data_IF_378561024964
#
_entry.id   IF_378561024964
#
_cell.length_a   1.000
_cell.length_b   1.000
_cell.length_c   1.000
_cell.angle_alpha   90.00
_cell.angle_beta   90.00
_cell.angle_gamma   90.00
#
_symmetry.space_group_name_H-M   'P 1'
#
loop_
_entity.id
_entity.type
_entity.pdbx_description
1 polymer ?
#
# COMPACT_ATOMS: atom_id res chain seq x y z
N UNK A 1 -13.61 4.82 12.63
CA UNK A 1 -14.51 3.04 12.09
C UNK A 1 -14.62 2.05 13.15
N UNK A 2 -13.62 1.33 13.11
CA UNK A 2 -13.59 0.04 14.19
C UNK A 2 -15.48 0.12 15.44
N UNK A 3 -14.15 1.62 16.17
CA UNK A 3 -15.98 1.54 17.42
C UNK A 3 -17.50 2.14 16.42
N UNK A 4 -17.23 2.79 15.56
CA UNK A 4 -19.04 2.41 14.81
C UNK A 4 -19.22 1.69 14.37
N UNK A 5 -18.72 0.61 14.03
CA UNK A 5 -18.96 -0.44 13.55
C UNK A 5 -19.29 -1.42 14.58
N UNK A 6 -18.80 -1.68 15.88
CA UNK A 6 -18.80 -2.08 17.25
C UNK A 6 -20.25 -1.85 17.31
N UNK A 7 -20.28 -0.50 17.56
CA UNK A 7 -21.41 0.20 18.41
C UNK A 7 -23.07 -0.26 17.07
N UNK A 8 -22.86 0.06 16.07
CA UNK A 8 -23.48 0.00 14.99
C UNK A 8 -24.29 -1.68 15.03
N UNK A 9 -23.35 -2.79 15.27
CA UNK A 9 -24.04 -4.36 15.27
C UNK A 9 -23.76 -4.26 16.66
N UNK A 10 -23.98 -3.46 17.49
CA UNK A 10 -24.14 -3.79 19.12
C UNK A 10 -23.44 -5.02 19.40
N UNK A 11 -22.12 -4.70 19.05
CA UNK A 11 -20.76 -5.50 19.34
C UNK A 11 -20.95 -7.28 18.80
N UNK A 12 -21.99 -7.06 17.89
CA UNK A 12 -21.69 -8.45 17.45
C UNK A 12 -20.40 -8.74 16.35
N UNK A 13 -20.44 -7.71 16.03
CA UNK A 13 -18.51 -7.42 15.18
C UNK A 13 -17.59 -6.57 16.13
N UNK A 14 -16.59 -7.10 16.14
CA UNK A 14 -15.30 -6.17 16.85
C UNK A 14 -13.90 -6.45 15.80
N UNK A 15 -14.05 -4.76 15.19
CA UNK A 15 -12.89 -5.11 14.84
C UNK A 15 -11.58 -4.74 15.24
N UNK A 16 -10.42 -5.62 15.22
CA UNK A 16 -9.18 -5.87 16.21
C UNK A 16 -8.14 -5.01 15.31
N UNK A 17 -7.54 -4.20 15.23
CA UNK A 17 -6.56 -3.46 14.36
C UNK A 17 -5.09 -3.67 14.95
N UNK A 18 -4.19 -4.45 14.27
CA UNK A 18 -3.00 -4.94 14.74
C UNK A 18 -2.15 -4.14 13.71
N UNK A 19 -1.76 -2.71 14.34
CA UNK A 19 -0.95 -1.88 13.50
C UNK A 19 0.97 -2.21 13.67
N UNK A 20 1.64 -1.08 12.81
CA UNK A 20 3.67 -1.13 13.50
C UNK A 20 3.55 -2.89 12.66
N UNK A 21 2.78 -3.78 11.73
CA UNK A 21 3.39 -4.94 11.20
C UNK A 21 3.25 -5.81 12.49
N UNK A 22 2.84 -5.89 13.61
CA UNK A 22 1.92 -6.72 14.67
C UNK A 22 2.11 -7.97 13.73
N UNK A 23 1.43 -8.37 12.67
CA UNK A 23 1.04 -9.82 12.77
C UNK A 23 2.12 -10.32 12.02
N UNK A 24 3.05 -9.89 11.35
CA UNK A 24 4.13 -10.23 10.19
C UNK A 24 4.13 -8.63 9.23
N UNK A 25 5.58 -9.34 8.17
CA UNK A 25 5.62 -8.25 6.94
C UNK A 25 4.43 -8.42 6.17
N UNK A 26 4.39 -7.54 5.12
CA UNK A 26 3.21 -7.40 3.98
C UNK A 26 3.45 -8.45 2.99
N UNK A 27 4.42 -9.70 3.28
CA UNK A 27 4.36 -10.86 2.28
C UNK A 27 3.73 -11.62 3.40
N UNK A 28 4.47 -12.02 4.35
CA UNK A 28 3.36 -12.65 5.35
C UNK A 28 2.10 -12.73 5.59
N UNK A 29 1.33 -11.22 5.80
CA UNK A 29 -0.06 -10.95 6.20
C UNK A 29 -0.44 -11.57 5.09
N UNK A 30 -0.14 -11.18 3.44
CA UNK A 30 -1.09 -11.26 2.30
C UNK A 30 -0.87 -13.08 2.11
N UNK A 31 0.08 -14.17 3.19
CA UNK A 31 -0.33 -15.02 2.58
C UNK A 31 -1.10 -15.94 3.67
N UNK A 32 -1.08 -14.85 4.82
CA UNK A 32 -2.16 -15.15 5.92
C UNK A 32 -3.86 -15.18 5.90
N UNK A 33 -3.92 -13.86 5.09
CA UNK A 33 -5.04 -13.45 4.66
C UNK A 33 -5.80 -14.28 3.56
N UNK A 34 -5.17 -14.85 2.88
CA UNK A 34 -4.84 -16.14 1.91
C UNK A 34 -5.44 -17.40 2.35
N UNK A 35 -4.94 -17.57 3.21
CA UNK A 35 -5.24 -18.93 4.34
C UNK A 35 -5.81 -18.84 4.79
N UNK A 36 -6.55 -17.72 5.51
CA UNK A 36 -7.40 -17.72 6.44
C UNK A 36 -6.90 -17.21 8.04
N UNK A 37 -5.58 -17.20 8.38
CA UNK A 37 -4.95 -16.72 9.28
C UNK A 37 -5.21 -15.34 9.59
N UNK A 38 -5.88 -14.44 8.76
CA UNK A 38 -6.20 -13.21 9.22
C UNK A 38 -7.45 -13.23 8.42
N UNK A 39 -8.90 -12.17 9.04
CA UNK A 39 -9.53 -12.05 8.30
C UNK A 39 -9.61 -11.20 7.37
N UNK A 40 -9.03 -10.11 7.64
CA UNK A 40 -8.53 -8.36 6.88
C UNK A 40 -6.92 -8.00 7.55
N UNK A 41 -7.32 -7.22 5.86
CA UNK A 41 -5.64 -6.72 5.56
C UNK A 41 -5.94 -5.68 4.10
N UNK A 42 -4.91 -4.42 4.56
CA UNK A 42 -4.86 -3.12 3.92
C UNK A 42 -3.75 -3.33 3.43
N UNK A 43 -3.55 -3.30 1.92
CA UNK A 43 -2.19 -3.66 1.70
C UNK A 43 -2.07 -2.37 0.09
N UNK A 44 -0.85 -1.80 -0.12
CA UNK A 44 -0.41 -1.39 -1.60
C UNK A 44 -0.70 -2.49 -3.08
N UNK A 45 -1.94 -1.75 -3.63
CA UNK A 45 -1.86 -2.61 -5.08
C UNK A 45 -0.52 -3.01 -5.76
N UNK A 46 0.47 -2.23 -5.48
CA UNK A 46 1.64 -2.49 -6.15
C UNK A 46 2.45 -4.07 -5.14
N UNK A 47 2.22 -4.35 -4.35
CA UNK A 47 2.81 -4.94 -3.85
C UNK A 47 1.75 -6.16 -3.72
N UNK A 48 0.68 -5.81 -4.02
CA UNK A 48 -0.37 -7.52 -4.49
C UNK A 48 -0.36 -7.62 -5.83
N UNK A 49 0.83 -6.89 -6.57
CA UNK A 49 1.03 -7.36 -8.07
C UNK A 49 2.00 -8.62 -8.08
N UNK A 50 2.54 -8.94 -7.02
CA UNK A 50 2.88 -10.19 -6.76
C UNK A 50 2.13 -10.82 -7.08
N UNK A 51 0.73 -11.16 -6.54
CA UNK A 51 -0.66 -12.20 -6.59
C UNK A 51 -1.58 -11.96 -7.88
N UNK A 52 -1.90 -10.52 -8.16
CA UNK A 52 -2.73 -9.87 -8.73
C UNK A 52 -2.22 -8.97 -9.78
N UNK A 53 -1.66 -9.27 -10.54
CA UNK A 53 -0.47 -8.52 -11.46
C UNK A 53 -1.36 -6.73 -11.87
N UNK A 54 -3.05 -6.81 -12.17
CA UNK A 54 -3.51 -5.55 -12.53
C UNK A 54 -3.35 -4.66 -11.52
N UNK A 55 -3.53 -5.30 -10.07
CA UNK A 55 -3.49 -4.33 -9.20
C UNK A 55 -2.49 -3.18 -8.85
N UNK A 56 -1.44 -3.40 -9.33
CA UNK A 56 -0.55 -2.26 -9.45
C UNK A 56 -0.91 -0.80 -10.25
N UNK A 57 -1.64 -1.41 -11.40
CA UNK A 57 -2.00 -0.15 -12.14
C UNK A 57 -2.50 0.75 -12.10
N UNK A 58 -2.48 1.45 -10.43
CA UNK A 58 -2.46 2.51 -10.28
C UNK A 58 -1.86 3.42 -9.78
N UNK A 59 -0.51 2.76 -9.91
CA UNK A 59 1.02 3.40 -9.49
C UNK A 59 1.92 3.25 -10.31
N UNK A 60 1.51 2.86 -12.05
CA UNK A 60 2.10 3.56 -13.01
C UNK A 60 2.90 4.68 -12.87
N UNK A 61 4.16 4.89 -13.17
CA UNK A 61 5.09 5.89 -13.14
C UNK A 61 4.45 7.32 -13.59
N UNK A 62 4.08 7.93 -13.14
CA UNK A 62 3.86 9.54 -13.64
C UNK A 62 2.60 9.37 -14.65
N UNK A 63 1.48 8.33 -14.07
CA UNK A 63 0.57 8.26 -14.84
C UNK A 63 -0.64 9.05 -14.64
N UNK A 64 -0.59 9.54 -13.13
CA UNK A 64 -1.84 10.65 -12.17
C UNK A 64 -1.12 11.53 -11.84
N UNK A 65 -1.75 13.16 -12.58
CA UNK A 65 -1.06 14.41 -12.33
C UNK A 65 -1.71 14.67 -11.64
N UNK A 66 -2.81 14.50 -10.47
CA UNK A 66 -3.30 14.97 -9.27
C UNK A 66 -4.52 14.05 -8.88
N UNK A 67 -4.52 14.25 -8.03
CA UNK A 67 -5.76 13.27 -6.99
C UNK A 67 -7.20 13.08 -7.75
N UNK A 68 -8.01 14.54 -8.05
CA UNK A 68 -9.08 14.40 -8.98
C UNK A 68 -9.08 12.89 -10.37
N UNK A 69 -8.05 13.26 -10.92
CA UNK A 69 -7.87 11.88 -12.09
C UNK A 69 -7.51 10.63 -11.16
N UNK A 70 -6.80 10.26 -10.00
CA UNK A 70 -7.33 9.25 -9.12
C UNK A 70 -8.21 9.02 -8.86
N UNK A 71 -8.83 9.54 -8.45
CA UNK A 71 -10.12 9.03 -8.22
C UNK A 71 -11.35 9.33 -8.98
N UNK A 72 -11.42 9.50 -9.94
CA UNK A 72 -12.05 9.52 -11.17
C UNK A 72 -11.70 7.95 -12.06
N UNK A 73 -10.50 8.00 -11.55
CA UNK A 73 -10.11 6.37 -12.35
C UNK A 73 -10.17 5.43 -11.54
N UNK A 74 -9.86 5.20 -10.41
CA UNK A 74 -9.73 4.30 -8.80
C UNK A 74 -11.45 4.00 -8.27
N UNK A 75 -12.55 5.17 -8.24
CA UNK A 75 -13.94 4.83 -7.78
C UNK A 75 -14.70 4.47 -9.12
N UNK A 76 -13.94 4.56 -10.71
CA UNK A 76 -14.45 4.39 -11.98
C UNK A 76 -14.57 2.56 -11.89
N UNK A 77 -14.17 2.88 -13.07
CA UNK A 77 -14.00 1.11 -14.27
C UNK A 77 -12.89 0.48 -13.61
N UNK A 78 -12.18 1.79 -14.05
CA UNK A 78 -10.34 1.44 -13.88
C UNK A 78 -10.48 0.18 -12.09
N UNK A 79 -10.76 1.26 -11.16
CA UNK A 79 -10.93 0.27 -9.74
C UNK A 79 -11.82 -0.59 -10.05
N UNK A 80 -13.12 -0.78 -10.87
CA UNK A 80 -13.95 -1.97 -11.26
C UNK A 80 -13.30 -3.01 -11.23
N UNK A 81 -12.50 -2.31 -12.32
CA UNK A 81 -11.79 -3.85 -13.32
C UNK A 81 -10.46 -4.19 -11.99
N UNK A 82 -9.76 -3.87 -11.65
CA UNK A 82 -8.78 -4.13 -10.27
C UNK A 82 -9.51 -4.45 -9.53
N UNK A 83 -10.78 -4.15 -8.57
CA UNK A 83 -11.94 -4.96 -7.64
C UNK A 83 -11.35 -6.66 -8.20
N UNK A 84 -12.76 -6.58 -9.95
CA UNK A 84 -12.85 -7.62 -10.47
C UNK A 84 -11.31 -8.71 -10.57
N UNK A 85 -10.29 -8.55 -10.71
CA UNK A 85 -9.34 -8.76 -10.74
C UNK A 85 -8.58 -10.09 -9.48
N UNK A 86 -9.30 -9.10 -8.22
CA UNK A 86 -8.82 -8.90 -6.76
C UNK A 86 -9.63 -10.51 -6.93
N UNK A 87 -10.74 -10.24 -6.63
CA UNK A 87 -11.66 -11.25 -6.73
C UNK A 87 -11.53 -12.35 -7.54
N UNK A 88 -11.04 -12.32 -8.67
CA UNK A 88 -10.81 -13.81 -9.26
C UNK A 88 -9.56 -13.89 -8.84
N UNK A 89 -8.40 -13.64 -7.59
CA UNK A 89 -7.34 -14.03 -7.19
C UNK A 89 -7.62 -14.44 -5.62
N UNK A 90 -8.96 -14.93 -5.07
CA UNK A 90 -9.63 -15.54 -4.58
C UNK A 90 -9.55 -14.81 -2.90
N UNK A 91 -9.71 -13.28 -3.28
CA UNK A 91 -9.73 -12.64 -2.06
C UNK A 91 -11.44 -11.87 -2.30
N UNK A 92 -11.58 -11.17 -1.36
CA UNK A 92 -12.61 -10.23 -1.36
C UNK A 92 -12.05 -8.74 -1.33
N UNK A 93 -12.80 -7.68 -1.63
CA UNK A 93 -12.40 -6.34 -1.36
C UNK A 93 -13.29 -5.17 -1.12
N UNK A 94 -13.27 -4.24 -0.60
CA UNK A 94 -13.75 -3.33 -0.77
C UNK A 94 -13.68 -2.39 -1.85
N UNK A 95 -14.93 -1.32 -2.20
CA UNK A 95 -15.17 -0.89 -3.05
C UNK A 95 -14.52 0.23 -3.18
N UNK A 96 -13.94 1.25 -2.14
CA UNK A 96 -12.72 2.62 -2.47
C UNK A 96 -11.78 1.66 -1.91
N UNK A 97 -10.40 2.11 -2.13
CA UNK A 97 -9.22 1.92 -2.38
C UNK A 97 -8.71 3.50 -1.26
N UNK A 98 -8.13 3.23 -0.15
CA UNK A 98 -7.49 4.32 0.78
C UNK A 98 -6.19 4.86 0.43
N UNK A 99 -6.57 6.35 0.54
CA UNK A 99 -4.99 7.30 0.09
C UNK A 99 -4.10 6.84 1.04
N UNK A 100 -3.17 6.18 0.09
CA UNK A 100 -1.70 6.38 0.70
C UNK A 100 -1.06 8.01 0.42
N UNK A 101 -0.76 7.79 -0.96
CA UNK A 101 -0.41 9.18 -1.06
C UNK A 101 0.24 9.51 -2.26
N UNK A 102 0.79 10.15 -3.26
CA UNK A 102 1.83 10.44 -4.16
C UNK A 102 3.23 10.57 -3.13
N UNK A 103 3.88 9.61 -3.60
CA UNK A 103 5.42 8.88 -3.32
C UNK A 103 6.28 9.94 -3.42
N UNK A 104 7.20 9.91 -2.67
CA UNK A 104 8.49 11.07 -2.84
C UNK A 104 9.79 10.03 -2.26
N UNK A 105 11.17 10.98 -3.12
CA UNK A 105 12.21 9.85 -2.48
C UNK A 105 12.88 10.40 -1.77
N UNK A 106 13.40 9.72 -0.43
CA UNK A 106 14.29 10.33 0.30
C UNK A 106 15.63 9.81 0.09
N UNK A 107 16.89 10.56 0.50
CA UNK A 107 18.11 9.84 0.83
C UNK A 107 19.02 10.34 1.94
N UNK A 108 19.84 9.54 1.82
CA UNK A 108 20.88 10.56 3.53
C UNK A 108 21.94 11.08 2.84
N UNK A 109 22.33 10.05 1.06
CA UNK A 109 23.72 10.59 0.51
C UNK A 109 23.76 11.79 -0.01
N UNK A 110 22.71 11.91 -0.95
CA UNK A 110 22.64 13.67 -1.47
C UNK A 110 21.25 13.74 -2.29
N UNK A 111 20.57 14.79 -1.99
CA UNK A 111 19.19 15.33 -3.54
C UNK A 111 19.39 14.86 -4.20
N UNK A 112 17.74 14.42 -4.67
CA UNK A 112 17.91 13.66 -6.04
C UNK A 112 16.54 15.05 -7.12
N UNK A 113 17.48 15.62 -7.76
CA UNK A 113 16.98 16.68 -8.81
C UNK A 113 16.42 16.51 -9.80
N UNK A 114 16.74 15.47 -10.68
CA UNK A 114 16.72 14.37 -11.49
C UNK A 114 16.94 13.00 -11.67
N UNK A 115 16.43 12.63 -13.30
CA UNK A 115 16.34 11.09 -13.19
C UNK A 115 17.96 10.71 -13.29
N UNK A 116 18.73 11.70 -13.35
CA UNK A 116 20.28 10.99 -13.50
C UNK A 116 20.79 10.81 -11.99
N UNK A 117 20.37 11.69 -11.06
CA UNK A 117 20.76 11.16 -9.82
C UNK A 117 20.56 9.54 -9.36
N UNK A 118 19.28 8.90 -9.81
CA UNK A 118 19.45 7.84 -9.75
C UNK A 118 20.47 6.81 -10.35
N UNK A 119 21.10 6.95 -11.50
CA UNK A 119 22.44 6.31 -11.70
C UNK A 119 22.88 5.74 -10.52
N UNK A 120 22.91 3.79 -10.10
CA UNK A 120 23.72 3.77 -9.55
C UNK A 120 23.34 3.85 -8.14
N UNK A 121 22.17 4.69 -7.74
CA UNK A 121 21.77 4.92 -6.30
C UNK A 121 21.08 4.02 -5.64
N UNK A 122 20.97 3.19 -4.52
CA UNK A 122 20.65 2.48 -4.01
C UNK A 122 19.42 2.73 -3.11
N UNK A 123 18.48 2.17 -4.11
CA UNK A 123 17.41 2.42 -3.52
C UNK A 123 16.53 1.54 -2.68
N UNK A 124 16.12 1.38 -1.38
CA UNK A 124 14.70 0.37 -0.84
C UNK A 124 13.55 0.57 -2.06
N UNK A 125 12.92 -0.08 -2.66
CA UNK A 125 11.56 -0.38 -2.75
C UNK A 125 11.08 -1.41 -2.23
N UNK A 126 9.35 -1.30 -1.77
CA UNK A 126 8.65 -2.42 -1.35
C UNK A 126 8.59 -3.72 -2.29
N UNK A 127 8.40 -4.89 -1.88
CA UNK A 127 8.25 -5.96 -2.76
C UNK A 127 7.20 -6.24 -3.78
N UNK A 128 7.53 -5.15 -4.95
CA UNK A 128 6.97 -5.38 -6.20
C UNK A 128 7.52 -5.50 -7.50
N UNK A 129 6.71 -6.03 -8.22
CA UNK A 129 8.20 -6.01 -9.87
C UNK A 129 7.93 -4.46 -9.91
N UNK A 130 6.83 -4.03 -10.27
CA UNK A 130 6.53 -2.66 -11.14
C UNK A 130 7.27 -0.91 -10.32
N UNK A 131 7.48 -1.28 -8.88
CA UNK A 131 8.37 -0.32 -8.21
C UNK A 131 10.17 -0.97 -8.65
N UNK A 132 10.20 -2.63 -8.57
CA UNK A 132 11.64 -2.71 -9.03
C UNK A 132 12.31 -2.20 -10.68
N UNK A 133 11.06 -2.01 -11.37
CA UNK A 133 10.92 -2.13 -12.78
C UNK A 133 11.42 -0.94 -12.97
N UNK A 134 10.87 0.39 -12.25
CA UNK A 134 10.58 1.93 -12.57
C UNK A 134 11.83 2.01 -12.31
N UNK A 135 12.84 1.83 -11.25
CA UNK A 135 13.91 2.32 -10.37
C UNK A 135 14.66 1.43 -11.01
N UNK A 136 14.75 0.75 -11.62
CA UNK A 136 15.56 -0.18 -12.75
C UNK A 136 15.99 0.72 -14.02
N UNK A 137 15.01 1.34 -14.65
CA UNK A 137 14.39 2.11 -15.59
C UNK A 137 15.31 3.74 -15.36
N UNK A 138 15.33 3.97 -14.38
CA UNK A 138 16.09 5.32 -13.82
C UNK A 138 17.66 4.82 -13.55
N UNK A 139 18.02 3.54 -13.92
CA UNK A 139 19.30 2.99 -13.47
C UNK A 139 20.13 2.88 -12.52
N UNK A 140 18.94 2.89 -11.22
CA UNK A 140 19.13 3.06 -9.79
C UNK A 140 19.37 1.33 -9.76
N UNK A 141 20.01 1.11 -8.23
CA UNK A 141 19.88 -0.41 -7.73
C UNK A 141 19.13 -0.44 -6.59
N UNK A 142 17.74 -0.71 -7.24
CA UNK A 142 16.75 -1.41 -6.29
C UNK A 142 17.32 -2.29 -5.40
N UNK A 143 16.81 -2.42 -4.37
CA UNK A 143 16.66 -3.67 -3.09
C UNK A 143 15.27 -3.37 -2.77
N UNK A 144 14.40 -4.79 -3.08
CA UNK A 144 13.19 -5.61 -2.09
C UNK A 144 13.41 -5.48 -0.80
N UNK A 145 12.66 -4.80 0.13
CA UNK A 145 12.83 -5.05 1.65
C UNK A 145 11.43 -4.82 2.27
N UNK A 146 10.68 -5.47 3.38
CA UNK A 146 9.66 -5.39 3.58
C UNK A 146 9.89 -3.84 4.70
N UNK A 147 8.34 -3.62 4.34
CA UNK A 147 8.39 -1.99 5.35
C UNK A 147 9.03 -2.20 6.78
N UNK A 148 9.23 -3.20 7.50
CA UNK A 148 9.45 -3.55 8.44
C UNK A 148 10.70 -3.55 8.62
N UNK A 149 11.50 -3.25 7.98
CA UNK A 149 13.05 -3.32 7.82
C UNK A 149 13.65 -2.29 7.72
N UNK A 150 12.63 -1.23 6.78
CA UNK A 150 13.19 -0.16 6.30
C UNK A 150 14.15 1.08 6.87
N UNK A 151 13.23 0.73 8.28
CA UNK A 151 14.01 1.95 9.07
C UNK A 151 15.47 1.26 9.38
N UNK A 152 15.64 -0.51 9.81
CA UNK A 152 17.29 -0.26 9.90
C UNK A 152 17.84 -0.70 8.86
N UNK A 153 17.62 -1.08 7.42
CA UNK A 153 18.02 -1.35 6.31
C UNK A 153 19.13 0.60 5.79
N UNK A 154 18.05 1.33 6.15
CA UNK A 154 18.72 3.04 6.03
C UNK A 154 19.37 3.46 6.99
N UNK A 155 19.34 3.06 8.37
CA UNK A 155 19.92 3.51 9.64
C UNK A 155 21.61 2.77 9.18
N UNK A 156 21.42 1.25 8.97
CA UNK A 156 22.77 0.54 8.52
C UNK A 156 23.17 0.82 7.24
N UNK A 157 22.77 1.92 6.34
CA UNK A 157 22.95 2.02 5.30
C UNK A 157 23.29 1.05 3.97
N UNK A 158 22.61 -0.29 4.23
CA UNK A 158 22.21 -1.30 3.35
C UNK A 158 21.64 -0.90 2.21
N UNK A 159 20.78 0.42 2.30
CA UNK A 159 20.10 1.35 1.02
C UNK A 159 20.64 2.57 1.51
N UNK A 160 21.19 3.64 0.43
CA UNK A 160 20.98 4.71 0.72
C UNK A 160 20.09 5.58 0.59
N UNK A 161 18.84 5.20 0.06
CA UNK A 161 17.25 5.86 0.33
C UNK A 161 15.96 5.01 0.07
N UNK A 162 15.04 5.36 0.26
CA UNK A 162 14.17 5.11 0.02
C UNK A 162 12.59 5.90 -0.53
N UNK A 163 11.43 5.50 -0.64
CA UNK A 163 10.75 6.36 -1.54
C UNK A 163 9.02 5.60 -0.51
N UNK A 164 8.21 7.07 -0.53
CA UNK A 164 7.24 7.13 0.36
C UNK A 164 6.55 8.19 0.33
N UNK A 165 5.01 8.23 0.24
CA UNK A 165 4.01 9.26 0.57
C UNK A 165 4.87 10.19 2.56
N UNK A 166 4.64 11.38 2.21
CA UNK A 166 5.00 12.33 3.29
C UNK A 166 4.74 11.88 4.58
N UNK A 167 3.29 11.20 4.76
CA UNK A 167 2.47 11.01 5.88
C UNK A 167 3.75 9.53 6.28
N UNK A 168 3.60 8.67 5.61
CA UNK A 168 4.26 7.29 6.02
C UNK A 168 6.01 7.26 6.39
N UNK A 169 6.58 8.78 5.27
CA UNK A 169 7.80 9.03 5.84
C UNK A 169 8.22 9.61 7.49
N UNK A 170 6.71 10.13 7.90
CA UNK A 170 7.17 11.30 9.37
C UNK A 170 5.98 9.82 10.39
N UNK A 171 5.70 9.13 9.96
CA UNK A 171 4.93 8.25 10.85
C UNK A 171 6.10 6.88 10.97
N UNK A 172 6.89 6.68 10.33
CA UNK A 172 7.89 5.58 10.49
C UNK A 172 9.30 6.59 10.84
N UNK A 173 8.92 7.54 11.42
CA UNK A 173 10.16 8.77 11.48
C UNK A 173 11.43 8.18 10.57
N UNK A 174 11.00 8.59 9.33
CA UNK A 174 12.09 8.13 7.98
C UNK A 174 13.34 9.28 7.81
N UNK A 175 12.93 10.43 8.61
CA UNK A 175 14.06 11.45 8.37
C UNK A 175 14.57 11.89 9.69
N UNK A 176 14.74 10.70 10.14
CA UNK A 176 16.20 10.60 11.61
C UNK A 176 17.31 10.22 10.99
N UNK A 177 16.85 9.01 9.93
CA UNK A 177 18.03 8.27 8.89
C UNK A 177 18.47 8.90 7.60
N UNK A 178 17.32 9.84 7.20
CA UNK A 178 17.26 10.73 5.89
C UNK A 178 17.56 11.76 5.48
N UNK A 179 18.41 12.39 5.02
CA UNK A 179 18.56 14.00 5.10
C UNK A 179 17.81 14.65 4.20
N UNK A 180 17.52 14.35 2.96
CA UNK A 180 16.95 14.97 1.82
C UNK A 180 15.63 14.31 1.92
N UNK A 181 15.09 14.82 1.41
CA UNK A 181 13.21 14.65 0.58
C UNK A 181 12.99 15.36 -0.73
N UNK A 182 13.17 14.52 -1.70
CA UNK A 182 12.97 15.37 -3.27
C UNK A 182 11.46 14.79 -3.51
N UNK A 183 10.42 16.44 -3.53
CA UNK A 183 9.12 15.63 -3.63
C UNK A 183 9.17 15.17 -5.50
N UNK A 184 8.85 14.48 -5.64
CA UNK A 184 9.09 13.48 -7.11
C UNK A 184 7.92 13.10 -7.78
N UNK A 185 7.08 12.95 -6.85
CA UNK A 185 5.78 12.76 -7.15
C UNK A 185 5.17 11.66 -8.06
N UNK A 186 6.22 10.18 -8.55
CA UNK A 186 6.37 9.91 -9.44
C UNK A 186 5.70 8.42 -9.80
N UNK A 187 4.59 8.08 -8.53
CA UNK A 187 3.62 7.68 -8.77
C UNK A 187 2.51 8.01 -7.67
N UNK A 188 1.44 7.32 -7.24
CA UNK A 188 0.34 7.80 -6.75
C UNK A 188 0.11 6.12 -6.30
N UNK A 189 -0.26 5.73 -4.67
CA UNK A 189 -0.09 4.66 -4.17
C UNK A 189 -1.66 4.71 -3.23
N UNK A 190 -2.17 3.83 -3.28
CA UNK A 190 -3.23 3.24 -2.53
C UNK A 190 -3.54 1.91 -1.76
N UNK A 191 -4.20 1.96 -0.49
CA UNK A 191 -4.54 0.49 0.47
C UNK A 191 -5.83 0.06 -0.11
N UNK A 192 -5.59 -1.39 -0.63
CA UNK A 192 -6.69 -2.08 -0.67
C UNK A 192 -7.49 -2.80 0.61
N UNK A 193 -8.38 -2.62 1.09
CA UNK A 193 -9.11 -2.94 1.92
C UNK A 193 -9.31 -4.69 1.48
N UNK A 194 -8.65 -5.54 2.13
CA UNK A 194 -8.78 -6.95 1.52
C UNK A 194 -9.38 -7.90 2.65
N UNK A 195 -9.61 -8.86 2.12
CA UNK A 195 -10.65 -9.59 2.99
C UNK A 195 -10.29 -10.67 2.48
N UNK A 196 -10.13 -12.24 3.63
CA UNK A 196 -10.55 -13.49 2.95
C UNK A 196 -11.99 -13.71 2.73
N UNK A 197 -11.64 -14.55 1.65
CA UNK A 197 -13.47 -14.93 1.18
C UNK A 197 -14.27 -15.62 2.11
N UNK A 198 -13.64 -16.37 2.53
CA UNK A 198 -14.30 -17.32 3.53
C UNK A 198 -15.09 -16.70 4.87
N UNK A 199 -14.45 -16.37 5.55
CA UNK A 199 -14.52 -15.12 6.87
C UNK A 199 -15.17 -14.43 6.38
N UNK A 200 -15.52 -13.43 4.79
CA UNK A 200 -16.31 -12.24 4.63
C UNK A 200 -17.58 -13.16 3.91
N UNK A 201 -17.54 -14.34 3.68
CA UNK A 201 -18.69 -15.14 3.22
C UNK A 201 -19.84 -15.45 4.41
N UNK A 202 -18.90 -16.03 5.42
CA UNK A 202 -19.55 -16.16 6.72
C UNK A 202 -20.50 -15.31 7.40
N UNK A 203 -20.57 -13.98 7.39
CA UNK A 203 -21.06 -12.94 7.81
C UNK A 203 -22.23 -12.65 7.66
N UNK A 204 -22.93 -12.69 8.14
CA UNK A 204 -24.76 -12.33 8.21
C UNK A 204 -24.39 -11.14 7.48
N UNK A 205 -25.67 -10.70 6.44
CA UNK A 205 -25.63 -9.66 5.80
C UNK A 205 -25.85 -8.35 5.96
N UNK A 206 -26.40 -8.08 7.02
CA UNK A 206 -26.43 -6.71 7.79
C UNK A 206 -25.39 -6.79 8.55
N UNK A 207 -24.72 -7.31 9.49
CA UNK A 207 -23.24 -7.26 9.52
C UNK A 207 -22.52 -6.74 8.16
N UNK A 208 -22.26 -7.23 6.90
CA UNK A 208 -21.54 -7.14 5.99
C UNK A 208 -21.51 -5.73 5.67
N UNK A 209 -22.76 -5.53 5.81
CA UNK A 209 -23.74 -3.92 5.03
C UNK A 209 -22.81 -3.00 5.97
N UNK A 210 -22.69 -3.22 7.22
CA UNK A 210 -22.53 -2.45 8.32
C UNK A 210 -21.07 -2.11 7.99
N UNK A 211 -20.37 -3.14 8.06
CA UNK A 211 -18.99 -2.96 8.02
C UNK A 211 -18.86 -2.16 6.80
N UNK A 212 -18.81 -2.70 5.59
CA UNK A 212 -18.88 -2.19 4.13
C UNK A 212 -19.14 -0.52 4.41
N UNK A 213 -20.13 0.02 4.71
CA UNK A 213 -20.16 1.19 5.36
C UNK A 213 -19.50 2.18 5.33
N UNK A 214 -19.31 1.62 6.94
CA UNK A 214 -17.83 2.43 7.79
C UNK A 214 -16.37 2.12 7.08
N UNK A 215 -15.85 1.13 6.70
CA UNK A 215 -14.63 1.06 5.62
C UNK A 215 -14.54 1.63 4.70
N UNK A 216 -15.69 1.68 3.51
CA UNK A 216 -15.91 2.68 2.72
C UNK A 216 -15.71 4.32 2.61
N UNK A 217 -16.27 4.46 4.06
CA UNK A 217 -16.30 5.66 4.40
C UNK A 217 -15.46 6.19 5.17
N UNK A 218 -14.74 5.32 5.87
CA UNK A 218 -12.78 5.72 5.99
C UNK A 218 -11.88 5.62 4.48
N UNK A 219 -12.30 5.31 3.48
CA UNK A 219 -11.31 5.88 2.10
C UNK A 219 -11.65 7.05 2.28
N UNK A 220 -10.59 7.97 2.63
CA UNK A 220 -10.27 9.40 2.34
C UNK A 220 -8.58 9.27 2.11
#
# INVERSE_FOLDING_TARGET
MSAAIKTETNGRFDLQVFPNNQLGSDTDVLSQVRSGGVEFFTLSGLILATLVPAASINGIGFAFPDYPTVWKAMDGDLGAYVRGEIKKAGLEVMDKIWDNGFRQTTSSTKPINGPDDFKGFKIRVPVSPLWTSMFKAFDASPASINFSEVYSALQTKIVEGQENPLALISTAKLYEVQKYCSLTNHMWDGFWFLMNRRAWAALPDDIKTIVAKHVNAAAV
#
